data_IF_668004876910
#
_entry.id   IF_668004876910
#
_cell.length_a   1.000
_cell.length_b   1.000
_cell.length_c   1.000
_cell.angle_alpha   90.00
_cell.angle_beta   90.00
_cell.angle_gamma   90.00
#
_symmetry.space_group_name_H-M   'P 1'
#
loop_
_entity.id
_entity.type
_entity.pdbx_description
1 polymer ?
#
# COMPACT_ATOMS: atom_id res chain seq x y z
N UNK A 1 -10.21 31.88 29.33
CA UNK A 1 -10.70 30.69 28.43
C UNK A 1 -9.69 29.74 28.21
N UNK A 2 -10.25 28.86 28.58
CA UNK A 2 -9.24 27.54 28.83
C UNK A 2 -8.86 27.48 27.61
N UNK A 3 -7.55 27.60 26.78
CA UNK A 3 -6.61 27.05 26.14
C UNK A 3 -6.68 25.23 26.21
N UNK A 4 -7.78 23.99 26.03
CA UNK A 4 -7.80 22.63 25.52
C UNK A 4 -6.88 23.13 24.50
N UNK A 5 -6.08 22.17 24.82
CA UNK A 5 -4.95 21.46 23.66
C UNK A 5 -5.25 20.60 22.73
N UNK A 6 -5.61 21.70 21.45
CA UNK A 6 -6.34 20.87 20.27
C UNK A 6 -5.67 19.80 20.20
N UNK A 7 -6.94 18.45 20.18
CA UNK A 7 -6.29 17.03 20.23
C UNK A 7 -6.16 16.72 18.93
N UNK A 8 -5.11 16.38 18.55
CA UNK A 8 -4.67 15.80 16.77
C UNK A 8 -5.46 14.95 15.95
N UNK A 9 -5.84 15.39 14.87
CA UNK A 9 -6.75 14.78 14.37
C UNK A 9 -6.91 13.41 14.23
N UNK A 10 -5.32 12.81 14.42
CA UNK A 10 -5.63 10.95 14.14
C UNK A 10 -5.86 10.31 15.76
N UNK A 11 -5.62 11.14 16.44
CA UNK A 11 -6.07 10.58 17.96
C UNK A 11 -7.80 10.49 18.06
N UNK A 12 -8.07 12.08 17.74
CA UNK A 12 -9.57 12.55 17.69
C UNK A 12 -10.73 11.48 16.81
N UNK A 13 -9.59 11.05 15.54
CA UNK A 13 -10.43 10.22 14.96
C UNK A 13 -10.11 8.61 14.97
N UNK A 14 -9.01 8.23 15.77
CA UNK A 14 -9.29 7.35 16.57
C UNK A 14 -10.54 6.90 17.73
N UNK A 15 -10.65 8.07 18.79
CA UNK A 15 -11.56 7.75 19.60
C UNK A 15 -12.92 7.92 19.06
N UNK A 16 -13.11 8.43 17.83
CA UNK A 16 -14.52 8.62 17.29
C UNK A 16 -14.79 7.17 16.92
N UNK A 17 -13.92 6.58 15.98
CA UNK A 17 -13.77 5.14 16.42
C UNK A 17 -14.27 4.49 16.38
N UNK A 18 -13.69 4.47 18.24
CA UNK A 18 -13.98 3.54 19.63
C UNK A 18 -15.08 3.79 19.81
N UNK A 19 -15.50 4.93 20.03
CA UNK A 19 -17.29 5.28 20.18
C UNK A 19 -18.21 5.09 19.54
N UNK A 20 -17.77 4.39 18.36
CA UNK A 20 -18.71 3.83 16.87
C UNK A 20 -19.41 4.52 16.76
N UNK A 21 -18.85 6.40 16.77
CA UNK A 21 -19.54 7.33 15.84
C UNK A 21 -18.59 7.65 14.34
N UNK A 22 -19.08 6.96 13.63
CA UNK A 22 -18.63 7.35 12.09
C UNK A 22 -18.72 8.33 11.53
N UNK A 23 -19.74 9.00 11.74
CA UNK A 23 -20.21 10.72 11.34
C UNK A 23 -18.83 11.55 11.71
N UNK A 24 -19.21 11.62 13.19
CA UNK A 24 -18.30 12.38 13.46
C UNK A 24 -16.01 12.31 13.23
N UNK A 25 -16.21 10.82 12.89
CA UNK A 25 -15.17 10.58 12.51
C UNK A 25 -14.50 11.23 10.88
N UNK A 26 -15.92 10.91 10.20
CA UNK A 26 -16.26 11.11 8.88
C UNK A 26 -15.89 13.01 8.86
N UNK A 27 -16.67 13.96 9.77
CA UNK A 27 -16.03 15.10 9.65
C UNK A 27 -15.02 15.67 10.39
N UNK A 28 -14.66 14.61 10.90
CA UNK A 28 -12.83 15.15 10.95
C UNK A 28 -11.60 14.87 10.39
N UNK A 29 -12.13 14.11 9.08
CA UNK A 29 -11.72 13.70 7.78
C UNK A 29 -11.63 15.15 7.27
N UNK A 30 -13.51 15.49 6.81
CA UNK A 30 -13.35 16.59 6.16
C UNK A 30 -12.57 17.84 6.59
N UNK A 31 -13.07 18.18 7.58
CA UNK A 31 -11.85 19.46 8.00
C UNK A 31 -10.36 19.23 8.16
N UNK A 32 -9.81 18.20 8.39
CA UNK A 32 -8.40 18.27 7.81
C UNK A 32 -8.36 18.74 5.88
N UNK A 33 -9.30 18.15 5.46
CA UNK A 33 -9.57 18.16 3.97
C UNK A 33 -9.39 19.66 3.12
N UNK A 34 -10.23 20.36 4.47
CA UNK A 34 -10.01 22.28 4.21
C UNK A 34 -8.61 23.07 4.17
N UNK A 35 -8.14 21.97 4.87
CA UNK A 35 -6.67 22.73 5.04
C UNK A 35 -5.43 21.75 4.87
N UNK A 36 -5.37 20.49 4.02
CA UNK A 36 -4.44 19.81 3.59
C UNK A 36 -5.10 19.07 2.74
N UNK A 37 -4.06 18.84 1.84
CA UNK A 37 -4.42 18.00 0.26
C UNK A 37 -4.46 16.80 0.71
N UNK A 38 -5.55 15.92 -0.09
CA UNK A 38 -6.11 14.54 -0.06
C UNK A 38 -5.19 13.17 0.52
N UNK A 39 -4.10 13.37 -0.14
CA UNK A 39 -2.91 12.67 0.24
C UNK A 39 -1.92 12.44 1.73
N UNK A 40 -2.29 13.62 2.25
CA UNK A 40 -1.73 13.51 3.75
C UNK A 40 -3.08 13.41 4.84
N UNK A 41 -4.12 12.82 4.27
CA UNK A 41 -5.20 12.16 5.13
C UNK A 41 -4.68 10.78 5.99
N UNK A 42 -3.63 10.23 4.46
CA UNK A 42 -3.81 8.65 4.51
C UNK A 42 -2.42 8.75 5.76
N UNK A 43 -1.38 9.36 5.46
CA UNK A 43 -0.35 9.78 6.06
C UNK A 43 -0.30 10.16 7.59
N UNK A 44 -0.96 11.20 7.68
CA UNK A 44 -1.44 12.14 9.02
C UNK A 44 -2.46 11.64 9.58
N UNK A 45 -3.66 10.87 9.54
CA UNK A 45 -4.87 10.57 10.12
C UNK A 45 -5.28 9.23 10.00
N UNK A 46 -5.25 8.44 8.66
CA UNK A 46 -5.98 7.03 8.54
C UNK A 46 -4.98 6.21 9.24
N UNK A 47 -3.34 6.28 8.57
CA UNK A 47 -2.28 5.19 8.54
C UNK A 47 -1.96 5.41 10.42
N UNK A 48 -2.21 6.48 11.38
CA UNK A 48 -2.10 6.75 12.68
C UNK A 48 -2.82 5.66 13.72
N UNK A 49 -4.57 5.89 12.95
CA UNK A 49 -5.26 5.50 13.38
C UNK A 49 -5.27 3.88 13.42
N UNK A 50 -4.79 3.66 12.65
CA UNK A 50 -5.30 1.91 11.97
C UNK A 50 -3.90 1.28 12.93
N UNK A 51 -2.82 2.18 13.11
CA UNK A 51 -1.58 1.84 13.86
C UNK A 51 -1.65 1.66 15.18
N UNK A 52 -2.99 2.82 16.33
CA UNK A 52 -3.18 2.84 17.53
C UNK A 52 -4.33 1.51 17.70
N UNK A 53 -5.32 0.78 16.54
CA UNK A 53 -6.47 -0.16 16.69
C UNK A 53 -4.98 -1.14 17.13
N UNK A 54 -4.28 -1.51 16.32
CA UNK A 54 -3.24 -2.53 16.27
C UNK A 54 -2.17 -3.01 17.52
N UNK A 55 -2.15 -1.50 18.24
CA UNK A 55 -1.15 -1.31 19.38
C UNK A 55 -2.06 -1.48 20.23
N UNK A 56 -3.65 -1.49 20.36
CA UNK A 56 -4.71 -1.25 21.30
C UNK A 56 -4.92 -2.44 21.82
N UNK A 57 -4.91 -3.37 20.21
CA UNK A 57 -5.54 -4.68 20.34
C UNK A 57 -4.02 -5.72 21.42
N UNK A 58 -2.90 -5.49 20.16
CA UNK A 58 -1.43 -6.32 21.17
C UNK A 58 -1.49 -6.03 22.82
N UNK A 59 -2.01 -5.22 23.24
CA UNK A 59 -1.99 -4.58 24.94
C UNK A 59 -3.29 -5.08 25.43
N UNK A 60 -4.18 -5.77 24.52
CA UNK A 60 -5.48 -6.37 25.50
C UNK A 60 -6.32 -5.21 25.85
N UNK A 61 -6.34 -4.25 25.52
CA UNK A 61 -6.82 -2.46 25.35
C UNK A 61 -8.12 -2.79 24.44
N UNK A 62 -8.32 -3.12 23.15
CA UNK A 62 -9.37 -3.44 22.47
C UNK A 62 -9.42 -4.83 22.11
N UNK A 63 -10.65 -4.97 22.20
CA UNK A 63 -11.47 -6.23 21.49
C UNK A 63 -11.36 -6.86 19.85
N UNK A 64 -11.15 -7.81 19.75
CA UNK A 64 -11.51 -8.16 18.12
C UNK A 64 -12.13 -7.85 17.05
N UNK A 65 -13.99 -7.79 18.20
CA UNK A 65 -14.78 -7.09 17.34
C UNK A 65 -14.82 -5.88 17.24
N UNK A 66 -14.30 -5.13 18.07
CA UNK A 66 -14.26 -3.28 18.16
C UNK A 66 -12.84 -3.38 16.82
N UNK A 67 -12.10 -3.95 17.11
CA UNK A 67 -10.93 -3.65 16.16
C UNK A 67 -11.73 -3.84 14.53
N UNK A 68 -12.25 -5.05 14.11
CA UNK A 68 -13.06 -5.25 13.30
C UNK A 68 -14.18 -3.62 12.92
N UNK A 69 -14.88 -3.62 13.50
CA UNK A 69 -15.33 -2.11 13.50
C UNK A 69 -14.86 -1.03 13.06
N UNK A 70 -14.04 -0.91 13.70
CA UNK A 70 -12.82 0.29 13.39
C UNK A 70 -11.95 -0.08 11.76
N UNK A 71 -11.87 -1.21 11.62
CA UNK A 71 -11.70 -1.36 9.98
C UNK A 71 -12.89 -1.32 8.92
N UNK A 72 -13.61 -1.76 9.51
CA UNK A 72 -14.88 -2.03 8.87
C UNK A 72 -15.75 -0.44 8.80
N UNK A 73 -15.58 0.73 9.64
CA UNK A 73 -15.66 1.84 9.25
C UNK A 73 -14.84 2.50 8.60
N UNK A 74 -13.23 2.33 8.59
CA UNK A 74 -12.36 2.82 7.86
C UNK A 74 -12.23 2.58 6.01
N UNK A 75 -12.97 1.17 6.51
CA UNK A 75 -13.41 0.90 5.12
C UNK A 75 -14.13 1.84 3.86
N UNK A 76 -15.75 1.69 4.58
CA UNK A 76 -16.61 2.27 4.40
C UNK A 76 -16.27 4.05 3.97
N UNK A 77 -15.90 4.30 5.10
CA UNK A 77 -15.15 6.26 4.69
C UNK A 77 -14.21 6.41 3.41
N UNK A 78 -13.37 5.12 3.45
CA UNK A 78 -12.39 5.12 2.08
C UNK A 78 -13.30 5.18 0.83
N UNK A 79 -14.64 4.23 0.94
CA UNK A 79 -15.37 4.06 -0.14
C UNK A 79 -16.20 5.34 -0.66
N UNK A 80 -16.58 6.25 -0.09
CA UNK A 80 -17.24 7.65 0.54
C UNK A 80 -16.33 8.60 -0.05
N UNK A 81 -15.20 8.44 -0.04
CA UNK A 81 -13.85 9.86 -0.29
C UNK A 81 -13.67 9.46 -1.78
N UNK A 82 -13.69 8.16 -2.66
CA UNK A 82 -14.02 7.86 -3.81
C UNK A 82 -15.14 8.34 -4.09
N UNK A 83 -16.09 8.69 -4.11
CA UNK A 83 -17.32 9.13 -4.31
C UNK A 83 -17.37 10.51 -4.61
N UNK A 84 -16.85 11.06 -3.97
CA UNK A 84 -16.34 13.01 -4.11
C UNK A 84 -15.40 13.17 -4.63
N UNK A 85 -14.82 12.35 -5.59
CA UNK A 85 -13.90 12.84 -5.95
C UNK A 85 -15.03 13.07 -7.58
N UNK A 86 -14.61 14.45 -8.03
CA UNK A 86 -15.53 14.84 -9.68
C UNK A 86 -15.20 13.54 -10.64
N UNK A 87 -16.09 13.37 -11.34
CA UNK A 87 -15.61 12.43 -12.35
C UNK A 87 -14.86 12.70 -13.28
N UNK A 88 -13.68 12.37 -13.33
CA UNK A 88 -12.46 12.46 -14.39
C UNK A 88 -11.63 11.15 -14.63
N UNK A 89 -11.91 10.38 -13.96
CA UNK A 89 -11.90 8.92 -13.92
C UNK A 89 -12.52 7.92 -14.35
N UNK A 90 -12.99 7.42 -15.42
CA UNK A 90 -13.89 6.26 -16.18
C UNK A 90 -12.95 4.71 -15.40
N UNK A 91 -12.62 4.33 -14.52
CA UNK A 91 -12.30 2.91 -14.17
C UNK A 91 -12.96 2.66 -12.48
N UNK A 92 -14.44 2.96 -12.46
CA UNK A 92 -15.03 1.51 -11.15
C UNK A 92 -14.28 0.09 -10.94
N UNK A 93 -13.41 0.04 -10.25
CA UNK A 93 -13.15 -1.39 -10.37
C UNK A 93 -13.78 -1.75 -8.83
N UNK A 94 -15.19 -2.40 -9.16
CA UNK A 94 -16.03 -3.36 -8.04
C UNK A 94 -14.81 -4.22 -7.90
N UNK A 95 -14.64 -4.95 -6.81
CA UNK A 95 -13.86 -5.99 -6.34
C UNK A 95 -14.76 -6.61 -6.79
N UNK A 96 -15.01 -7.65 -7.91
CA UNK A 96 -15.98 -8.97 -8.47
C UNK A 96 -14.94 -9.79 -8.89
N UNK A 97 -15.00 -10.89 -8.63
CA UNK A 97 -14.23 -12.50 -9.43
C UNK A 97 -14.25 -11.57 -10.86
N UNK A 98 -12.73 -12.56 -11.71
CA UNK A 98 -12.30 -12.85 -12.91
C UNK A 98 -13.62 -12.15 -13.93
N UNK A 99 -13.23 -11.13 -14.70
CA UNK A 99 -13.90 -11.28 -15.72
C UNK A 99 -12.80 -10.75 -16.97
N UNK A 100 -13.00 -11.29 -17.82
CA UNK A 100 -12.23 -12.01 -18.89
C UNK A 100 -11.98 -10.12 -19.83
N UNK A 101 -10.92 -10.31 -20.19
CA UNK A 101 -9.82 -9.04 -21.04
C UNK A 101 -10.82 -8.87 -22.04
N UNK A 102 -11.31 -7.68 -22.21
CA UNK A 102 -11.77 -6.83 -23.52
C UNK A 102 -11.13 -5.81 -24.20
N UNK A 103 -9.91 -6.82 -25.23
CA UNK A 103 -9.01 -6.14 -25.60
C UNK A 103 -8.36 -5.58 -26.78
N UNK A 104 -9.93 -4.21 -26.81
CA UNK A 104 -10.21 -3.51 -27.97
C UNK A 104 -10.57 -2.28 -27.34
N UNK A 105 -9.46 -1.40 -26.72
CA UNK A 105 -9.23 -0.03 -26.35
C UNK A 105 -7.95 0.38 -27.30
N UNK A 106 -8.09 1.86 -27.82
CA UNK A 106 -6.56 1.87 -28.77
C UNK A 106 -5.93 2.66 -27.51
N UNK A 107 -4.63 2.51 -27.39
CA UNK A 107 -3.51 3.09 -27.16
C UNK A 107 -3.35 3.54 -25.70
N UNK A 108 -3.46 2.53 -24.75
CA UNK A 108 -2.42 2.79 -23.51
C UNK A 108 -1.44 2.13 -23.41
N UNK A 109 0.07 2.59 -23.17
CA UNK A 109 0.98 2.05 -22.42
C UNK A 109 0.68 1.20 -21.79
N UNK A 110 1.69 -0.11 -21.74
CA UNK A 110 1.84 -1.14 -20.47
C UNK A 110 2.07 -0.78 -19.44
N UNK A 111 0.33 -0.89 -18.77
CA UNK A 111 0.78 -0.15 -17.29
C UNK A 111 1.59 -1.43 -16.30
N UNK A 112 2.21 -0.18 -15.72
CA UNK A 112 3.27 -1.28 -14.58
C UNK A 112 2.35 -2.31 -13.53
N UNK A 113 2.56 -3.44 -13.82
CA UNK A 113 1.81 -4.22 -12.54
C UNK A 113 2.51 -4.60 -11.04
N UNK A 114 2.06 -3.70 -10.32
CA UNK A 114 2.32 -4.03 -8.94
C UNK A 114 1.67 -5.25 -7.79
N UNK A 115 2.07 -5.97 -7.11
CA UNK A 115 1.53 -6.89 -6.31
C UNK A 115 1.56 -5.98 -4.95
N UNK A 116 0.48 -6.02 -4.40
CA UNK A 116 0.22 -5.64 -3.20
C UNK A 116 0.24 -6.92 -1.94
N UNK A 117 1.19 -7.12 -0.98
CA UNK A 117 1.46 -8.17 -0.06
C UNK A 117 1.04 -7.35 1.16
N UNK A 118 -0.36 -7.49 1.81
CA UNK A 118 -0.04 -6.99 3.35
C UNK A 118 0.49 -8.52 3.95
N UNK A 119 0.98 -8.34 5.29
CA UNK A 119 1.71 -8.83 6.11
C UNK A 119 0.29 -9.59 7.34
N UNK A 120 0.00 -10.58 6.82
CA UNK A 120 -1.20 -11.15 7.52
C UNK A 120 -2.05 -10.40 8.88
N UNK A 121 -2.41 -9.21 7.97
CA UNK A 121 -3.24 -8.31 9.24
C UNK A 121 -4.02 -7.45 8.36
N UNK A 122 -5.35 -7.38 8.38
CA UNK A 122 -6.43 -6.66 7.78
C UNK A 122 -6.27 -5.19 7.36
N UNK A 123 -5.26 -4.79 8.51
CA UNK A 123 -4.68 -3.15 8.72
C UNK A 123 -4.10 -2.73 7.75
N UNK A 124 -3.03 -4.01 7.11
CA UNK A 124 -2.11 -4.02 6.15
C UNK A 124 -2.82 -4.07 4.86
N UNK A 125 -3.76 -4.69 4.82
CA UNK A 125 -4.77 -4.69 3.53
C UNK A 125 -5.05 -3.10 2.94
N UNK A 126 -5.71 -2.52 4.48
CA UNK A 126 -6.89 -1.47 3.97
C UNK A 126 -5.38 0.09 3.49
N UNK A 127 -4.04 -0.83 4.17
CA UNK A 127 -3.14 0.75 4.19
C UNK A 127 -2.80 0.64 3.07
N UNK A 128 -2.74 -0.83 2.16
CA UNK A 128 -2.48 -0.90 0.56
C UNK A 128 -3.64 -0.31 -0.16
N UNK A 129 -4.88 -0.54 -0.25
CA UNK A 129 -6.09 0.24 -0.33
C UNK A 129 -6.05 1.73 -0.37
N UNK A 130 -5.37 2.32 0.43
CA UNK A 130 -5.04 3.58 0.90
C UNK A 130 -3.98 3.83 -0.03
N UNK A 131 -2.83 3.38 0.08
CA UNK A 131 -1.78 3.02 -0.82
C UNK A 131 -2.34 3.37 -2.49
N UNK A 132 -2.79 2.60 -3.03
CA UNK A 132 -3.08 2.67 -4.22
C UNK A 132 -3.81 4.07 -4.97
N UNK A 133 -4.79 4.49 -3.54
CA UNK A 133 -5.34 5.91 -4.29
C UNK A 133 -4.20 6.72 -4.92
N UNK A 134 -3.00 6.67 -3.71
CA UNK A 134 -1.77 7.61 -4.26
C UNK A 134 -1.20 7.29 -5.76
N UNK A 135 -1.28 6.39 -6.32
CA UNK A 135 -0.95 5.99 -7.58
C UNK A 135 -1.58 6.47 -9.16
N UNK A 136 -1.32 6.31 -9.98
CA UNK A 136 -2.07 6.97 -10.71
C UNK A 136 -2.18 5.79 -11.90
N UNK A 137 -3.84 5.41 -11.60
CA UNK A 137 -4.43 4.26 -12.36
C UNK A 137 -4.13 3.76 -13.93
N UNK A 138 -3.88 5.15 -14.52
CA UNK A 138 -3.22 5.21 -16.09
C UNK A 138 -1.92 4.74 -16.07
N UNK A 139 -0.88 4.23 -15.43
CA UNK A 139 0.11 3.88 -15.17
C UNK A 139 0.30 2.59 -14.52
N UNK A 140 -0.26 2.43 -13.39
CA UNK A 140 -0.43 1.28 -12.48
C UNK A 140 -1.40 0.63 -12.54
N UNK A 141 -0.84 -0.78 -12.56
CA UNK A 141 -1.69 -1.59 -12.19
C UNK A 141 -1.62 -2.28 -10.71
N UNK A 142 -2.84 -2.17 -9.47
CA UNK A 142 -2.02 -2.95 -8.25
C UNK A 142 -3.36 -4.71 -8.53
N UNK A 143 -2.54 -5.52 -8.46
CA UNK A 143 -3.06 -7.08 -8.25
C UNK A 143 -2.61 -7.15 -6.44
N UNK A 144 -3.77 -6.91 -5.42
CA UNK A 144 -3.65 -7.38 -4.06
C UNK A 144 -4.24 -8.62 -3.68
N UNK A 145 -2.68 -9.52 -2.85
CA UNK A 145 -3.15 -10.43 -2.30
C UNK A 145 -4.11 -10.79 -0.67
N UNK A 146 -4.76 -11.32 -0.62
CA UNK A 146 -5.53 -11.08 0.62
C UNK A 146 -4.62 -11.69 2.03
N UNK A 147 -4.88 -10.81 2.82
CA UNK A 147 -4.41 -10.78 4.02
C UNK A 147 -3.71 -12.21 4.94
N UNK A 148 -4.62 -13.43 4.72
CA UNK A 148 -4.62 -14.28 4.70
C UNK A 148 -3.58 -15.44 3.96
N UNK A 149 -3.51 -14.99 3.02
CA UNK A 149 -2.86 -15.61 2.00
C UNK A 149 -1.24 -16.23 2.90
N UNK A 150 -0.60 -17.54 2.89
CA UNK A 150 0.12 -17.65 3.23
C UNK A 150 1.83 -17.17 2.32
N UNK A 151 2.67 -17.69 2.98
CA UNK A 151 4.24 -17.03 2.17
C UNK A 151 4.26 -17.50 1.18
N UNK A 152 4.29 -19.09 0.93
CA UNK A 152 4.53 -19.54 -0.20
C UNK A 152 3.36 -19.84 -1.12
N UNK A 153 2.43 -19.26 -0.86
CA UNK A 153 0.87 -19.20 -1.83
C UNK A 153 1.46 -17.93 -2.30
N UNK A 154 1.86 -16.50 -1.55
CA UNK A 154 1.83 -15.26 -1.77
C UNK A 154 3.32 -15.69 -3.19
N UNK A 155 4.48 -15.95 -2.37
CA UNK A 155 5.59 -16.39 -3.55
C UNK A 155 5.10 -16.91 -5.03
N UNK A 156 4.10 -17.97 -4.97
CA UNK A 156 3.70 -18.78 -6.25
C UNK A 156 2.75 -17.68 -7.14
N UNK A 157 1.65 -16.80 -6.14
CA UNK A 157 0.95 -15.79 -7.12
C UNK A 157 1.92 -15.24 -7.57
N UNK A 158 2.80 -14.37 -6.81
CA UNK A 158 4.04 -13.76 -7.33
C UNK A 158 4.46 -13.85 -8.73
N UNK A 159 4.86 -15.11 -8.64
CA UNK A 159 5.89 -15.52 -9.66
C UNK A 159 5.05 -15.82 -10.67
N UNK A 160 3.20 -16.27 -10.92
CA UNK A 160 2.60 -16.22 -12.12
C UNK A 160 2.36 -15.13 -12.81
N UNK A 161 2.24 -13.99 -11.80
CA UNK A 161 1.68 -12.85 -11.97
C UNK A 161 2.68 -11.80 -12.84
N UNK A 162 4.19 -12.44 -12.26
CA UNK A 162 5.64 -11.83 -12.66
C UNK A 162 5.26 -10.07 -12.69
N UNK A 163 5.01 -9.22 -11.76
CA UNK A 163 4.90 -8.32 -11.61
C UNK A 163 6.37 -7.11 -11.67
N UNK A 164 6.42 -6.06 -11.90
CA UNK A 164 7.67 -5.49 -12.28
C UNK A 164 8.44 -5.06 -10.82
N UNK A 165 7.25 -5.18 -9.23
CA UNK A 165 7.24 -4.57 -8.29
C UNK A 165 6.56 -5.51 -7.26
N UNK A 166 7.08 -5.74 -6.02
CA UNK A 166 5.94 -5.91 -5.06
C UNK A 166 6.26 -4.96 -3.86
N UNK A 167 4.80 -4.37 -3.29
CA UNK A 167 4.74 -3.63 -2.58
C UNK A 167 3.84 -4.25 -1.08
N UNK A 168 4.98 -4.27 -0.41
CA UNK A 168 4.73 -5.37 1.05
C UNK A 168 4.20 -4.63 2.01
N UNK A 169 3.25 -4.63 2.46
CA UNK A 169 2.68 -3.54 3.66
C UNK A 169 2.84 -3.95 4.87
N UNK A 170 3.26 -3.37 6.08
CA UNK A 170 3.67 -3.96 7.57
C UNK A 170 3.64 -2.59 8.01
N UNK A 171 2.28 -2.27 8.99
CA UNK A 171 1.79 -1.60 9.99
C UNK A 171 2.57 -1.64 11.22
N UNK A 172 3.25 -1.06 11.88
CA UNK A 172 3.49 -1.28 13.53
C UNK A 172 2.31 -1.35 14.23
N UNK A 173 2.41 -2.21 15.37
CA UNK A 173 3.29 -2.90 15.74
C UNK A 173 3.48 -4.10 15.57
N UNK A 174 4.55 -5.18 15.50
CA UNK A 174 4.54 -6.23 15.28
C UNK A 174 5.21 -6.44 13.64
N UNK A 175 4.60 -7.47 13.12
CA UNK A 175 4.67 -7.55 11.72
C UNK A 175 6.19 -8.51 11.31
N UNK A 176 7.37 -7.11 11.87
CA UNK A 176 8.75 -7.35 10.96
C UNK A 176 9.29 -8.52 10.72
N UNK A 177 9.03 -10.07 12.01
CA UNK A 177 9.59 -11.10 11.76
C UNK A 177 9.28 -11.59 10.39
N UNK A 178 8.34 -11.62 10.26
CA UNK A 178 7.35 -12.25 8.45
C UNK A 178 7.82 -10.70 7.55
N UNK A 179 8.05 -9.73 7.69
CA UNK A 179 8.29 -8.95 6.75
C UNK A 179 9.81 -8.98 6.50
N UNK A 180 10.52 -9.34 7.15
CA UNK A 180 11.91 -9.90 6.97
C UNK A 180 12.06 -11.57 5.96
N UNK A 181 11.12 -12.36 6.55
CA UNK A 181 11.21 -13.47 6.19
C UNK A 181 10.67 -13.25 4.69
N UNK A 182 9.63 -12.87 4.63
CA UNK A 182 9.32 -12.95 3.36
C UNK A 182 10.16 -12.04 2.16
N UNK A 183 10.76 -10.74 2.33
CA UNK A 183 11.91 -10.58 1.98
C UNK A 183 13.18 -11.31 1.16
N UNK A 184 13.69 -12.04 2.04
CA UNK A 184 14.41 -13.12 2.22
C UNK A 184 13.86 -14.25 1.00
N UNK A 185 12.99 -14.76 1.03
CA UNK A 185 12.23 -16.03 0.34
C UNK A 185 12.15 -15.41 -0.86
N UNK A 186 11.52 -14.06 -1.38
CA UNK A 186 11.40 -13.38 -2.43
C UNK A 186 12.45 -13.23 -2.98
N UNK A 187 13.87 -12.37 -2.40
CA UNK A 187 14.89 -12.42 -2.70
C UNK A 187 15.74 -13.81 -3.42
N UNK A 188 15.52 -14.24 -2.79
CA UNK A 188 15.66 -16.18 -3.05
C UNK A 188 15.08 -16.64 -3.85
N UNK A 189 14.12 -16.07 -4.62
CA UNK A 189 13.09 -16.95 -5.54
C UNK A 189 13.38 -16.15 -6.99
N UNK A 190 13.55 -14.51 -6.53
CA UNK A 190 13.39 -13.16 -7.60
C UNK A 190 15.12 -12.47 -7.34
N UNK A 191 16.16 -12.77 -7.81
CA UNK A 191 17.63 -12.10 -7.15
C UNK A 191 17.58 -11.15 -7.81
N UNK A 192 17.68 -10.37 -9.14
CA UNK A 192 17.09 -10.05 -9.81
C UNK A 192 15.68 -9.10 -10.93
N UNK A 193 15.54 -9.43 -10.73
CA UNK A 193 14.06 -9.66 -11.66
C UNK A 193 13.35 -8.57 -11.44
N UNK A 194 12.66 -8.77 -9.75
CA UNK A 194 11.33 -8.65 -8.70
C UNK A 194 12.03 -6.85 -7.83
N UNK A 195 11.81 -6.14 -7.97
CA UNK A 195 11.58 -4.57 -7.15
C UNK A 195 10.96 -5.24 -5.81
N UNK A 196 10.89 -4.73 -4.57
CA UNK A 196 10.38 -5.21 -3.75
C UNK A 196 10.56 -4.14 -2.81
N UNK A 197 9.69 -3.06 -2.68
CA UNK A 197 9.32 -1.80 -1.56
C UNK A 197 8.73 -2.57 -0.20
N UNK A 198 9.05 -2.23 0.93
CA UNK A 198 8.01 -2.92 2.11
C UNK A 198 7.68 -0.94 2.63
N UNK A 199 6.31 -0.91 2.79
CA UNK A 199 5.95 0.31 3.17
C UNK A 199 5.63 -0.02 5.02
N UNK A 200 6.36 0.28 5.59
CA UNK A 200 6.22 0.60 7.12
C UNK A 200 5.85 1.65 7.61
N UNK A 201 4.60 2.02 7.27
CA UNK A 201 3.80 3.23 7.56
C UNK A 201 3.76 3.68 8.84
N UNK A 202 3.78 5.02 9.36
CA UNK A 202 4.06 5.50 10.66
C UNK A 202 5.04 4.99 11.42
N UNK A 203 5.92 4.15 10.74
CA UNK A 203 7.20 3.69 11.73
C UNK A 203 8.12 4.83 12.16
N UNK A 204 8.75 5.25 13.10
CA UNK A 204 9.98 5.72 13.60
C UNK A 204 11.23 5.60 13.97
N UNK A 205 10.81 4.10 13.50
CA UNK A 205 12.36 3.36 13.70
C UNK A 205 13.14 3.34 12.73
N UNK A 206 14.45 3.79 12.71
CA UNK A 206 14.98 3.35 11.83
C UNK A 206 15.87 2.53 11.33
N UNK A 207 16.27 1.78 12.60
CA UNK A 207 16.59 0.73 12.55
C UNK A 207 15.54 -1.05 12.03
N UNK A 208 14.70 -0.69 12.16
CA UNK A 208 13.64 -1.50 11.25
C UNK A 208 13.80 -1.33 10.00
N UNK A 209 13.99 -0.14 9.27
CA UNK A 209 14.32 0.04 8.02
C UNK A 209 15.54 -0.73 7.14
N UNK A 210 16.77 -0.63 7.81
CA UNK A 210 17.72 -1.16 8.03
C UNK A 210 17.99 -2.59 7.54
N UNK A 211 17.22 -2.92 8.60
CA UNK A 211 17.14 -4.19 9.14
C UNK A 211 16.32 -5.05 7.51
N UNK A 212 15.32 -4.54 7.74
CA UNK A 212 14.22 -4.80 5.56
C UNK A 212 15.35 -4.50 4.72
N UNK A 213 15.46 -3.79 4.16
CA UNK A 213 17.15 -3.71 3.34
C UNK A 213 18.33 -4.79 3.60
N UNK A 214 18.49 -5.10 4.76
CA UNK A 214 20.19 -6.11 4.51
C UNK A 214 19.09 -7.66 4.58
N UNK A 215 17.37 -7.37 4.73
CA UNK A 215 16.73 -9.02 4.29
C UNK A 215 16.31 -8.99 2.73
N UNK A 216 16.64 -7.82 1.92
CA UNK A 216 16.43 -8.19 0.86
C UNK A 216 15.63 -7.46 0.42
N UNK A 217 14.93 -6.54 0.97
CA UNK A 217 14.32 -5.25 0.27
C UNK A 217 15.40 -3.64 -0.44
N UNK A 218 14.99 -3.53 -1.74
CA UNK A 218 14.84 -2.58 -2.40
C UNK A 218 14.84 -0.91 -1.73
N UNK A 219 13.97 -0.61 -1.03
CA UNK A 219 13.58 0.54 -0.55
C UNK A 219 12.67 -0.04 0.98
N UNK A 220 12.81 1.09 1.59
CA UNK A 220 11.53 0.83 2.80
C UNK A 220 11.08 2.05 2.86
N UNK A 221 10.14 2.52 2.68
CA UNK A 221 8.93 3.78 3.24
C UNK A 221 8.29 4.21 4.58
N UNK A 222 8.26 4.98 4.91
CA UNK A 222 8.02 5.20 6.48
C UNK A 222 6.73 6.10 6.57
N UNK A 223 6.50 6.70 5.20
CA UNK A 223 5.64 6.96 4.99
C UNK A 223 4.78 6.68 3.18
N UNK A 224 3.21 6.94 3.36
CA UNK A 224 2.72 6.54 1.81
C UNK A 224 3.58 7.15 0.94
N UNK A 225 3.40 8.87 1.26
CA UNK A 225 3.56 9.48 -0.10
C UNK A 225 5.83 9.43 -0.65
N UNK A 226 6.16 8.85 0.66
CA UNK A 226 7.85 8.19 0.35
C UNK A 226 7.88 7.25 -0.09
N UNK A 227 6.87 5.97 -0.28
CA UNK A 227 6.69 5.35 -0.94
C UNK A 227 6.37 5.38 -2.72
N UNK A 228 5.31 5.86 -2.33
CA UNK A 228 4.93 6.40 -3.76
C UNK A 228 6.13 7.22 -4.78
N UNK A 229 6.62 7.92 -4.21
CA UNK A 229 8.11 8.27 -5.01
C UNK A 229 9.47 7.59 -5.02
N UNK A 230 9.17 6.38 -4.64
CA UNK A 230 9.87 5.28 -4.61
C UNK A 230 9.42 4.63 -5.60
N UNK A 231 7.86 4.34 -5.80
CA UNK A 231 7.77 2.96 -6.94
C UNK A 231 7.82 3.99 -8.17
N UNK A 232 7.43 5.55 -7.95
CA UNK A 232 7.79 5.93 -9.28
C UNK A 232 9.55 5.62 -9.73
N UNK A 233 10.27 5.97 -8.78
CA UNK A 233 11.30 5.61 -9.25
C UNK A 233 11.93 4.43 -9.67
N UNK A 234 11.90 3.96 -8.88
CA UNK A 234 11.95 2.01 -9.70
C UNK A 234 11.09 1.63 -10.69
N UNK A 235 10.21 2.19 -11.23
CA UNK A 235 9.69 1.52 -12.44
C UNK A 235 9.81 2.55 -13.85
N UNK A 236 10.64 4.04 -13.21
CA UNK A 236 11.23 4.47 -14.68
C UNK A 236 12.72 3.75 -14.65
N UNK A 237 13.34 3.27 -13.65
CA UNK A 237 14.69 2.50 -13.81
C UNK A 237 14.47 1.37 -14.62
N UNK A 238 13.76 0.35 -14.12
CA UNK A 238 13.65 -0.71 -15.24
C UNK A 238 12.40 -0.34 -16.48
N UNK A 239 12.36 0.55 -16.98
CA UNK A 239 11.90 1.33 -18.54
C UNK A 239 13.29 1.21 -19.60
N UNK A 240 14.13 2.02 -18.55
CA UNK A 240 15.53 2.16 -19.14
C UNK A 240 16.50 0.85 -19.76
N UNK A 241 16.45 -0.03 -18.82
CA UNK A 241 17.16 -1.33 -19.07
C UNK A 241 16.89 -2.47 -20.03
N UNK A 242 14.89 -2.20 -20.53
CA UNK A 242 14.63 -2.69 -21.48
C UNK A 242 15.02 -2.15 -22.65
N UNK A 243 14.95 -1.68 -22.58
CA UNK A 243 15.92 -0.48 -24.29
C UNK A 243 16.84 -0.99 -24.80
N UNK A 244 17.86 -1.20 -23.41
CA UNK A 244 19.10 -1.64 -24.36
C UNK A 244 19.98 -2.76 -24.66
N UNK A 245 19.10 -3.46 -24.42
CA UNK A 245 18.97 -4.87 -25.10
C UNK A 245 18.36 -5.66 -25.87
N UNK A 246 17.99 -4.54 -26.90
CA UNK A 246 17.10 -4.48 -28.35
C UNK A 246 18.30 -4.35 -29.60
N UNK A 247 19.58 -3.67 -29.25
CA UNK A 247 20.64 -3.25 -30.18
C UNK A 247 21.71 -3.94 -30.09
N UNK A 248 21.92 -5.22 -30.16
CA UNK A 248 23.20 -5.95 -30.70
C UNK A 248 23.05 -6.46 -32.40
N UNK A 249 23.53 -5.89 -33.00
CA UNK A 249 23.60 -5.93 -34.64
C UNK A 249 24.41 -6.95 -35.05
N UNK A 250 23.64 -7.68 -35.29
CA UNK A 250 23.90 -9.07 -36.32
C UNK A 250 25.14 -8.84 -37.10
N UNK A 251 26.35 -9.73 -36.16
CA UNK A 251 27.57 -9.29 -36.52
C UNK A 251 27.88 -10.39 -38.25
N UNK A 252 27.79 -10.07 -39.46
CA UNK A 252 27.93 -10.09 -40.53
C UNK A 252 28.87 -11.34 -40.69
N UNK A 253 29.32 -12.45 -40.48
CA UNK A 253 29.89 -13.71 -40.94
C UNK A 253 29.61 -13.53 -42.63
N UNK A 254 31.28 -12.94 -43.49
CA UNK A 254 31.60 -13.34 -44.45
C UNK A 254 32.95 -13.79 -44.34
N UNK A 255 32.70 -15.48 -44.47
CA UNK A 255 33.89 -15.93 -45.34
C UNK A 255 33.90 -17.91 -44.64
#
# INVERSE_FOLDING_TARGET
>A
MSDEPVMKSDISYYQRLLAGDQDEAAGILEEHLKTHPVEKIYDEVLVPALNYAKRDRSLGRLAENDQQLIFQATREILEDLDESKPENSSSRTTFSEATMIDRNSPSSAPKVLIVGCPVRDEANELALLMFWRLLDPARYELALLAHETLTSEAIEQIAEKSPALVCIASLPPGGLAQTRYLCKRLRKRFPNSLKIIVGRWGSRNESNGNSLLAAGADKVGTTMIETRDQVIQLSQIGSADATDDSLQPAGCNLR
#
